data_IF_019952379852
#
_entry.id   IF_019952379852
#
_cell.length_a   1.000
_cell.length_b   1.000
_cell.length_c   1.000
_cell.angle_alpha   90.00
_cell.angle_beta   90.00
_cell.angle_gamma   90.00
#
_symmetry.space_group_name_H-M   'P 1'
#
loop_
_entity.id
_entity.type
_entity.pdbx_description
1 polymer ?
#
# COMPACT_ATOMS: atom_id res chain seq x y z
N UNK A 1 -6.48 -10.42 22.40
CA UNK A 1 -7.01 -10.38 21.34
C UNK A 1 -5.74 -10.58 20.08
N UNK A 2 -5.55 -10.69 18.90
CA UNK A 2 -4.71 -11.06 17.86
C UNK A 2 -5.06 -9.92 16.94
N UNK A 3 -4.46 -9.34 16.69
CA UNK A 3 -4.15 -8.12 15.52
C UNK A 3 -3.54 -8.16 14.58
N UNK A 4 -4.13 -8.55 13.45
CA UNK A 4 -3.16 -7.98 11.97
C UNK A 4 -3.70 -6.91 11.32
N UNK A 5 -2.21 -6.21 11.23
CA UNK A 5 -2.18 -4.99 10.64
C UNK A 5 -1.91 -5.38 9.11
N UNK A 6 -1.93 -5.27 8.07
CA UNK A 6 -2.79 -4.63 6.84
C UNK A 6 -2.13 -3.80 6.47
N UNK A 7 -0.69 -4.13 5.37
CA UNK A 7 0.01 -3.27 4.46
C UNK A 7 -1.07 -1.77 3.48
N UNK A 8 -1.33 -0.86 2.78
CA UNK A 8 -1.55 -0.67 2.64
C UNK A 8 -0.81 -0.34 1.11
N UNK A 9 -0.47 -1.01 0.27
CA UNK A 9 0.45 -1.10 -0.84
C UNK A 9 1.74 -0.37 -0.55
N UNK A 10 1.91 0.07 -1.43
CA UNK A 10 3.61 0.87 -1.35
C UNK A 10 3.92 1.54 -0.05
N UNK A 11 2.61 2.57 0.61
CA UNK A 11 2.64 3.36 1.12
C UNK A 11 3.36 3.06 2.72
N UNK A 12 3.18 1.79 3.22
CA UNK A 12 4.07 1.03 4.11
C UNK A 12 5.83 1.55 4.04
N UNK A 13 5.91 0.95 2.71
CA UNK A 13 7.24 1.00 3.29
C UNK A 13 7.72 2.29 2.62
N UNK A 14 7.43 2.95 2.49
CA UNK A 14 7.94 4.20 1.93
C UNK A 14 7.79 5.16 3.28
N UNK A 15 6.55 5.07 3.83
CA UNK A 15 6.81 5.53 5.86
C UNK A 15 7.65 4.95 6.36
N UNK A 16 7.90 3.69 6.71
CA UNK A 16 8.34 2.96 7.58
C UNK A 16 9.81 3.69 7.19
N UNK A 17 10.50 3.03 5.66
CA UNK A 17 11.81 3.70 5.53
C UNK A 17 12.06 5.13 5.56
N UNK A 18 11.19 5.80 5.45
CA UNK A 18 11.62 7.61 6.22
C UNK A 18 11.70 7.99 7.71
N UNK A 19 11.41 6.50 8.06
CA UNK A 19 11.10 6.54 9.93
C UNK A 19 11.99 6.59 10.57
N UNK A 20 12.86 5.07 9.74
CA UNK A 20 13.49 4.20 10.65
C UNK A 20 14.72 3.81 9.18
N UNK A 21 14.69 4.08 8.01
CA UNK A 21 15.84 3.54 7.11
C UNK A 21 17.10 5.00 7.08
N UNK A 22 16.23 6.01 7.17
CA UNK A 22 17.03 7.68 7.21
C UNK A 22 18.85 7.63 7.69
N UNK A 23 19.23 8.84 7.92
CA UNK A 23 20.45 9.21 8.85
C UNK A 23 20.10 9.15 10.60
N UNK A 24 18.71 9.47 11.16
CA UNK A 24 18.08 10.03 12.27
C UNK A 24 17.37 8.95 12.79
N UNK A 25 17.25 7.54 12.08
CA UNK A 25 16.29 6.84 12.52
C UNK A 25 16.32 6.30 13.56
N UNK A 26 17.45 6.21 14.09
CA UNK A 26 17.90 5.66 15.38
C UNK A 26 17.09 7.09 16.79
N UNK A 27 17.38 7.88 16.58
CA UNK A 27 16.62 9.19 17.01
C UNK A 27 15.43 9.14 17.67
N UNK A 28 14.51 8.38 16.19
CA UNK A 28 13.52 8.65 15.73
C UNK A 28 13.12 7.12 16.93
N UNK A 29 13.36 6.24 16.38
CA UNK A 29 13.30 4.93 17.31
C UNK A 29 13.27 5.43 18.80
N UNK A 30 14.57 5.97 19.09
CA UNK A 30 14.29 5.71 21.16
C UNK A 30 13.13 6.66 20.98
N UNK A 31 13.23 8.17 20.63
CA UNK A 31 12.13 8.87 21.08
C UNK A 31 10.57 8.24 20.86
N UNK A 32 10.52 7.69 19.84
CA UNK A 32 9.18 6.90 19.87
C UNK A 32 8.89 5.44 21.26
N UNK A 33 10.03 5.30 21.39
CA UNK A 33 9.71 3.93 22.31
C UNK A 33 9.94 4.45 23.90
N UNK A 34 10.64 5.82 23.96
CA UNK A 34 9.94 6.35 25.52
C UNK A 34 8.69 7.12 25.33
N UNK A 35 8.21 7.72 24.30
CA UNK A 35 7.27 8.28 24.29
C UNK A 35 5.71 6.79 24.44
N UNK A 36 6.07 5.63 24.14
CA UNK A 36 5.08 4.50 24.27
C UNK A 36 5.14 3.76 25.34
N UNK A 37 6.16 3.67 26.01
CA UNK A 37 6.42 3.52 27.65
C UNK A 37 5.74 4.53 28.34
N UNK A 38 5.88 5.94 27.84
CA UNK A 38 4.93 7.09 28.78
C UNK A 38 3.16 6.50 28.67
N UNK A 39 2.60 6.77 27.22
CA UNK A 39 1.28 6.23 27.18
C UNK A 39 0.77 4.47 27.39
N UNK A 40 1.95 3.83 27.49
CA UNK A 40 1.73 2.64 28.33
C UNK A 40 1.54 2.92 29.84
N UNK A 41 2.38 3.49 30.25
CA UNK A 41 2.32 3.79 31.89
C UNK A 41 0.50 4.54 32.02
N UNK A 42 0.34 5.63 31.17
CA UNK A 42 -0.32 6.19 31.64
C UNK A 42 -2.09 5.22 31.29
N UNK A 43 -2.17 4.14 30.26
CA UNK A 43 -3.25 3.42 30.01
C UNK A 43 -3.21 2.35 32.00
N UNK A 44 -2.26 2.00 32.17
CA UNK A 44 -2.39 1.29 33.63
C UNK A 44 -2.17 2.13 34.62
N UNK A 45 -2.36 3.15 34.85
CA UNK A 45 -2.80 3.94 35.56
C UNK A 45 -4.60 4.44 35.46
N UNK A 46 -5.03 3.85 33.91
CA UNK A 46 -6.52 4.51 33.83
C UNK A 46 -6.74 5.38 33.28
N UNK A 47 -5.75 6.15 32.85
CA UNK A 47 -6.01 7.25 32.36
C UNK A 47 -5.48 7.38 30.62
N UNK A 48 -7.03 8.15 29.99
CA UNK A 48 -6.60 7.82 29.00
C UNK A 48 -5.93 8.97 28.68
N UNK A 49 -4.81 8.87 27.75
CA UNK A 49 -3.99 10.44 26.84
C UNK A 49 -4.15 10.18 25.75
N UNK A 50 -5.02 11.21 24.95
CA UNK A 50 -4.70 11.09 23.62
C UNK A 50 -3.33 11.35 23.12
N UNK A 51 -3.07 10.76 22.13
CA UNK A 51 -1.87 10.48 21.46
C UNK A 51 -1.62 12.03 21.01
N UNK A 52 -2.38 12.81 20.78
CA UNK A 52 -1.96 14.53 20.13
C UNK A 52 -2.13 15.32 21.50
N UNK A 53 -2.18 15.08 22.65
CA UNK A 53 -2.11 15.70 23.90
C UNK A 53 -0.50 15.56 24.25
N UNK A 54 -0.05 14.42 24.00
CA UNK A 54 1.52 14.25 24.34
C UNK A 54 2.66 15.37 23.82
N UNK A 55 2.98 16.47 24.19
CA UNK A 55 3.71 17.47 23.93
C UNK A 55 4.92 17.15 22.98
N UNK A 56 5.13 15.74 22.81
CA UNK A 56 5.74 15.24 22.05
C UNK A 56 5.72 14.58 20.53
N UNK A 57 4.15 15.10 20.38
CA UNK A 57 3.27 14.92 18.94
C UNK A 57 3.99 15.80 18.15
N UNK A 58 4.73 15.41 17.16
CA UNK A 58 4.91 15.93 16.07
C UNK A 58 4.26 17.05 15.50
N UNK A 59 4.68 18.19 15.17
CA UNK A 59 3.57 19.04 14.78
C UNK A 59 2.72 18.20 13.37
N UNK A 60 2.78 16.99 12.69
CA UNK A 60 2.11 16.58 11.86
C UNK A 60 1.90 15.39 12.62
N UNK A 61 0.26 15.24 12.79
CA UNK A 61 -0.94 14.38 13.17
C UNK A 61 -0.66 12.76 12.73
N UNK A 62 -0.78 13.16 11.63
CA UNK A 62 -0.63 11.75 10.61
C UNK A 62 1.22 10.90 10.76
N UNK A 63 2.27 11.65 10.63
CA UNK A 63 3.37 11.06 11.17
C UNK A 63 3.56 10.52 12.00
N UNK A 64 3.32 11.21 13.49
CA UNK A 64 3.43 10.91 14.85
C UNK A 64 2.23 9.58 14.82
N UNK A 65 0.82 9.81 14.29
CA UNK A 65 0.21 8.25 14.15
C UNK A 65 0.53 7.12 13.33
N UNK A 66 1.55 7.09 12.53
CA UNK A 66 2.20 6.29 11.82
C UNK A 66 3.70 5.74 12.23
N UNK A 67 4.71 6.55 13.04
CA UNK A 67 5.49 6.43 14.18
C UNK A 67 5.30 5.29 15.38
N UNK A 68 3.97 5.80 15.84
CA UNK A 68 3.46 4.91 16.84
C UNK A 68 2.99 3.26 16.39
N UNK A 69 2.33 3.41 14.81
CA UNK A 69 2.10 2.08 14.66
C UNK A 69 3.00 1.21 14.19
N UNK A 70 3.91 1.70 13.54
CA UNK A 70 5.36 0.39 13.51
C UNK A 70 5.94 0.21 14.54
N UNK A 71 5.84 1.23 15.37
CA UNK A 71 6.47 0.65 16.85
C UNK A 71 5.66 -0.07 17.33
N UNK A 72 4.38 -0.04 17.55
CA UNK A 72 3.21 -1.27 18.37
C UNK A 72 3.72 -2.26 17.53
N UNK A 73 3.43 -2.39 16.23
CA UNK A 73 3.84 -3.41 15.38
C UNK A 73 4.70 -4.32 15.48
N UNK A 74 6.50 -3.41 15.12
CA UNK A 74 7.26 -4.08 16.28
C UNK A 74 7.29 -4.71 17.46
N UNK A 75 6.77 -4.37 18.62
CA UNK A 75 7.11 -4.72 20.07
C UNK A 75 5.98 -5.52 20.48
N UNK A 76 5.13 -5.30 19.84
CA UNK A 76 3.83 -6.19 20.56
C UNK A 76 4.13 -7.73 20.14
N UNK A 77 3.60 -8.74 20.96
CA UNK A 77 3.36 -10.29 20.78
C UNK A 77 2.59 -10.36 20.15
N UNK A 78 0.89 -9.55 20.21
CA UNK A 78 -0.07 -10.25 19.56
C UNK A 78 -0.22 -9.67 18.16
N UNK A 79 0.75 -9.19 17.51
CA UNK A 79 0.67 -8.33 16.02
C UNK A 79 1.01 -9.16 15.10
N UNK A 80 0.39 -9.24 14.14
CA UNK A 80 1.06 -9.51 12.86
C UNK A 80 1.06 -8.67 11.61
N UNK A 81 2.21 -8.52 11.09
CA UNK A 81 1.72 -7.68 10.19
C UNK A 81 1.79 -8.23 8.62
N UNK A 82 0.80 -8.34 7.78
CA UNK A 82 0.93 -8.55 6.69
C UNK A 82 1.05 -7.73 5.36
N UNK A 83 2.55 -8.13 4.81
CA UNK A 83 2.92 -7.60 3.93
C UNK A 83 2.92 -8.02 2.41
N UNK A 84 2.86 -7.23 1.09
CA UNK A 84 3.26 -7.76 -0.21
C UNK A 84 4.60 -8.03 -0.25
N UNK A 85 5.61 -7.79 0.33
CA UNK A 85 6.94 -8.24 0.10
C UNK A 85 7.30 -7.81 1.43
N UNK A 86 8.12 -9.18 1.76
CA UNK A 86 8.97 -8.80 3.29
C UNK A 86 10.58 -8.41 2.70
N UNK A 87 11.39 -8.84 1.74
CA UNK A 87 12.76 -8.80 1.82
C UNK A 87 12.87 -7.64 0.60
N UNK A 88 13.98 -7.03 1.15
CA UNK A 88 14.47 -5.89 0.50
C UNK A 88 14.26 -4.48 0.31
N UNK A 89 12.24 -4.47 1.22
CA UNK A 89 11.58 -3.75 0.76
C UNK A 89 11.74 -2.47 2.41
N UNK A 90 12.18 -2.94 3.67
CA UNK A 90 12.25 -2.28 4.58
C UNK A 90 13.61 -2.50 4.95
N UNK A 91 13.57 -1.30 5.72
CA UNK A 91 15.18 -0.48 6.55
C UNK A 91 14.91 0.12 7.15
N UNK A 92 15.88 -0.26 8.22
CA UNK A 92 16.47 0.57 9.11
C UNK A 92 17.83 0.74 9.54
N UNK A 93 18.20 1.80 10.40
CA UNK A 93 19.64 2.06 10.78
C UNK A 93 19.36 1.31 12.14
N UNK A 94 18.68 0.70 12.69
CA UNK A 94 18.55 -0.36 13.96
C UNK A 94 18.06 -1.28 13.66
N UNK A 95 19.86 -2.17 13.62
CA UNK A 95 19.19 -3.69 13.01
C UNK A 95 18.36 -4.37 13.63
N UNK A 96 18.61 -4.36 15.20
CA UNK A 96 17.29 -5.11 16.33
C UNK A 96 15.64 -4.69 16.20
N UNK A 97 15.76 -3.55 15.75
CA UNK A 97 14.19 -3.42 15.66
C UNK A 97 14.25 -3.84 14.53
N UNK A 98 14.70 -3.37 13.32
CA UNK A 98 14.46 -4.25 11.89
C UNK A 98 14.19 -5.59 12.00
N UNK A 99 15.38 -6.62 12.90
CA UNK A 99 14.80 -7.91 12.74
C UNK A 99 13.53 -8.03 13.86
N UNK A 100 13.40 -7.23 14.89
CA UNK A 100 11.64 -7.63 15.08
C UNK A 100 10.66 -7.00 14.57
N UNK A 101 10.30 -5.91 13.79
CA UNK A 101 9.43 -5.74 12.79
C UNK A 101 9.52 -6.69 11.62
N UNK A 102 10.32 -7.59 11.27
CA UNK A 102 10.74 -8.56 10.38
C UNK A 102 9.59 -10.00 10.87
N UNK A 103 10.22 -10.20 11.95
CA UNK A 103 9.27 -11.21 13.04
C UNK A 103 8.18 -11.21 12.93
N UNK A 104 7.48 -10.33 13.03
CA UNK A 104 6.07 -9.93 12.82
C UNK A 104 5.66 -9.94 11.36
N UNK A 105 6.55 -10.07 10.36
CA UNK A 105 5.61 -10.02 9.18
C UNK A 105 5.40 -11.07 8.52
N UNK A 106 4.48 -11.09 7.91
CA UNK A 106 3.98 -12.29 7.34
C UNK A 106 3.47 -11.82 5.76
N UNK A 107 4.72 -12.66 4.63
CA UNK A 107 4.19 -12.16 2.84
C UNK A 107 3.02 -13.21 2.72
N UNK A 108 2.03 -12.08 2.75
CA UNK A 108 0.97 -12.55 1.87
C UNK A 108 0.93 -12.81 -0.08
N UNK A 109 0.72 -13.82 -0.04
CA UNK A 109 0.72 -14.65 -1.63
C UNK A 109 -0.67 -14.24 -2.29
N UNK A 110 -0.79 -13.22 -3.05
CA UNK A 110 -1.99 -12.57 -3.62
C UNK A 110 -2.90 -13.87 -4.37
N UNK A 111 -2.27 -14.47 -5.26
CA UNK A 111 -2.73 -15.18 -6.33
C UNK A 111 -2.84 -16.79 -5.40
N UNK A 112 -1.87 -16.88 -4.63
CA UNK A 112 -2.56 -18.90 -4.07
C UNK A 112 -4.01 -17.99 -3.06
N UNK A 113 -4.05 -16.96 -2.29
CA UNK A 113 -5.15 -16.64 -1.64
C UNK A 113 -6.66 -16.15 -2.89
N UNK A 114 -6.28 -15.43 -4.07
CA UNK A 114 -6.64 -16.06 -5.38
C UNK A 114 -7.32 -17.16 -5.83
N UNK A 115 -6.44 -18.24 -5.68
CA UNK A 115 -6.40 -19.50 -6.24
C UNK A 115 -7.76 -20.22 -5.00
N UNK A 116 -7.26 -20.32 -3.84
CA UNK A 116 -7.97 -20.51 -2.49
C UNK A 116 -9.25 -20.66 -2.53
N UNK A 117 -10.02 -18.95 -2.60
CA UNK A 117 -10.89 -18.24 -3.01
C UNK A 117 -12.15 -18.90 -4.29
N UNK A 118 -11.08 -19.77 -5.39
CA UNK A 118 -11.75 -19.73 -6.57
C UNK A 118 -11.94 -21.48 -6.02
N UNK A 119 -10.86 -22.44 -5.53
CA UNK A 119 -11.46 -23.74 -4.86
C UNK A 119 -12.64 -24.05 -3.96
N UNK A 120 -12.38 -22.47 -3.17
CA UNK A 120 -13.74 -22.80 -2.05
C UNK A 120 -15.13 -22.09 -2.56
N UNK A 121 -15.05 -21.95 -4.01
CA UNK A 121 -16.23 -21.13 -4.98
C UNK A 121 -16.64 -20.15 -4.63
N UNK A 122 -16.11 -19.33 -3.94
CA UNK A 122 -15.90 -18.07 -3.49
C UNK A 122 -15.78 -16.59 -4.41
N UNK A 123 -15.06 -17.09 -5.53
CA UNK A 123 -14.80 -16.36 -6.80
C UNK A 123 -15.57 -15.12 -6.99
N UNK A 124 -16.91 -15.69 -7.61
CA UNK A 124 -17.93 -15.04 -7.96
C UNK A 124 -18.37 -14.04 -7.03
N UNK A 125 -18.45 -14.28 -5.85
CA UNK A 125 -18.82 -12.82 -4.71
C UNK A 125 -17.56 -12.06 -5.24
N UNK A 126 -16.32 -12.42 -4.98
CA UNK A 126 -15.56 -11.55 -4.76
C UNK A 126 -14.93 -10.33 -5.74
N UNK A 127 -15.60 -10.90 -6.79
CA UNK A 127 -15.62 -10.52 -8.60
C UNK A 127 -16.74 -9.29 -8.28
N UNK A 128 -17.65 -9.67 -7.73
CA UNK A 128 -19.13 -9.07 -7.50
C UNK A 128 -18.81 -8.18 -6.31
N UNK A 129 -18.25 -8.02 -5.58
CA UNK A 129 -17.54 -7.12 -4.50
C UNK A 129 -16.95 -6.19 -5.25
N UNK A 130 -15.89 -6.43 -6.19
CA UNK A 130 -14.74 -5.56 -6.60
C UNK A 130 -15.35 -5.34 -8.10
N UNK A 131 -16.87 -5.48 -8.36
CA UNK A 131 -17.10 -5.40 -9.84
C UNK A 131 -16.38 -5.39 -10.86
N UNK A 132 -15.71 -6.43 -10.89
CA UNK A 132 -14.86 -7.18 -11.81
C UNK A 132 -15.62 -7.95 -12.85
N UNK A 133 -15.78 -7.88 -13.95
CA UNK A 133 -16.54 -8.50 -14.92
C UNK A 133 -15.21 -9.74 -15.72
N UNK A 134 -15.75 -10.94 -15.88
CA UNK A 134 -14.42 -11.37 -17.08
C UNK A 134 -14.41 -11.26 -18.82
N UNK A 135 -15.31 -10.40 -18.48
CA UNK A 135 -15.90 -9.67 -20.15
C UNK A 135 -14.58 -8.87 -20.13
N UNK A 136 -14.03 -8.44 -19.01
CA UNK A 136 -13.14 -6.97 -18.78
C UNK A 136 -12.22 -6.81 -20.08
N UNK A 137 -11.74 -8.16 -20.39
CA UNK A 137 -10.71 -8.41 -21.13
C UNK A 137 -11.06 -8.98 -22.44
N UNK A 138 -12.16 -8.94 -22.80
CA UNK A 138 -13.17 -10.02 -23.85
C UNK A 138 -12.18 -9.21 -25.26
N UNK A 139 -11.80 -7.94 -25.93
CA UNK A 139 -11.30 -7.87 -26.73
C UNK A 139 -9.79 -8.70 -26.44
N UNK A 140 -9.14 -8.29 -26.08
CA UNK A 140 -8.28 -8.67 -25.87
C UNK A 140 -8.13 -10.53 -26.51
N UNK A 141 -8.93 -10.78 -25.79
CA UNK A 141 -9.05 -12.66 -25.78
C UNK A 141 -9.28 -12.92 -27.43
N UNK A 142 -10.29 -11.84 -27.88
CA UNK A 142 -10.43 -11.65 -29.36
C UNK A 142 -9.64 -11.74 -30.54
N UNK A 143 -8.75 -10.38 -30.35
CA UNK A 143 -7.97 -9.65 -31.01
C UNK A 143 -6.50 -11.13 -30.57
N UNK A 144 -6.40 -12.04 -29.78
CA UNK A 144 -5.05 -12.96 -29.37
C UNK A 144 -3.85 -11.93 -28.94
N UNK A 145 -4.78 -11.26 -28.64
CA UNK A 145 -3.05 -9.92 -27.85
C UNK A 145 -3.06 -10.00 -25.97
N UNK A 146 -1.68 -10.16 -25.66
CA UNK A 146 -1.87 -10.00 -24.31
C UNK A 146 -2.27 -8.71 -24.06
N UNK A 147 -3.10 -9.01 -22.60
CA UNK A 147 -3.24 -7.81 -21.47
C UNK A 147 -2.53 -7.30 -20.83
N UNK A 148 -2.09 -5.39 -21.04
CA UNK A 148 -1.54 -4.59 -20.35
C UNK A 148 -2.41 -3.94 -19.59
N UNK A 149 -2.30 -4.00 -18.01
CA UNK A 149 -2.81 -2.85 -16.97
C UNK A 149 -2.43 -1.85 -17.33
N UNK A 150 -2.39 -0.34 -17.57
CA UNK A 150 -1.63 0.74 -17.01
C UNK A 150 -2.27 1.32 -15.31
N UNK A 151 -1.05 0.97 -14.25
CA UNK A 151 -2.17 1.62 -13.33
C UNK A 151 -2.02 3.31 -12.78
N UNK A 152 -3.01 3.71 -12.98
CA UNK A 152 -2.82 5.18 -12.76
C UNK A 152 -2.36 5.27 -11.42
N UNK A 153 -1.52 6.57 -11.28
CA UNK A 153 -1.06 7.59 -9.71
C UNK A 153 -2.16 8.20 -9.16
N UNK A 154 -2.17 8.63 -7.94
CA UNK A 154 -3.38 9.50 -7.24
C UNK A 154 -3.08 10.78 -7.53
N UNK A 155 -2.09 11.61 -8.16
CA UNK A 155 -1.74 12.57 -8.68
C UNK A 155 -0.61 12.81 -10.26
N UNK A 156 -1.49 12.57 -11.49
CA UNK A 156 -0.71 12.77 -12.93
C UNK A 156 -0.93 14.01 -13.22
N UNK A 157 -0.25 14.41 -14.08
CA UNK A 157 -0.95 15.57 -14.37
C UNK A 157 -0.91 14.96 -16.01
N UNK A 158 -2.09 15.96 -16.61
CA UNK A 158 -2.42 15.38 -17.92
C UNK A 158 -1.41 15.12 -19.24
N UNK A 159 -0.72 15.87 -19.25
CA UNK A 159 0.66 16.17 -20.05
C UNK A 159 1.39 14.74 -19.59
N UNK A 160 1.87 14.54 -18.62
CA UNK A 160 2.74 13.39 -17.88
C UNK A 160 2.22 12.62 -18.20
N UNK A 161 0.66 12.07 -17.93
CA UNK A 161 -0.41 10.86 -18.40
C UNK A 161 -0.14 10.46 -19.85
N UNK A 162 -0.05 11.75 -20.81
CA UNK A 162 -0.33 11.67 -22.06
C UNK A 162 1.13 10.92 -22.71
N UNK A 163 1.82 11.60 -22.19
CA UNK A 163 3.17 11.03 -22.14
C UNK A 163 3.84 9.72 -22.48
N UNK A 164 3.36 9.49 -20.63
CA UNK A 164 3.32 8.00 -19.98
C UNK A 164 2.33 6.82 -20.91
N UNK A 165 1.69 7.35 -21.27
CA UNK A 165 0.71 6.19 -22.34
C UNK A 165 1.60 5.77 -23.63
N UNK A 166 1.65 7.05 -23.93
CA UNK A 166 2.21 6.67 -25.68
C UNK A 166 3.65 6.30 -25.36
N UNK A 167 4.44 6.69 -24.32
CA UNK A 167 5.94 6.15 -24.44
C UNK A 167 5.54 4.30 -24.07
N UNK A 168 4.86 3.77 -22.95
CA UNK A 168 4.16 2.14 -22.82
C UNK A 168 4.32 1.91 -24.39
N UNK A 169 3.19 2.64 -24.67
CA UNK A 169 2.38 1.54 -26.52
C UNK A 169 3.44 1.82 -27.25
N UNK A 170 4.33 2.35 -27.47
CA UNK A 170 5.74 2.86 -28.48
C UNK A 170 6.99 1.58 -27.83
N UNK A 171 6.94 0.88 -26.32
CA UNK A 171 8.13 0.16 -26.15
C UNK A 171 7.61 -1.21 -25.88
N UNK A 172 6.00 -1.22 -25.83
CA UNK A 172 6.09 -2.84 -25.77
C UNK A 172 5.09 -3.21 -26.86
N UNK A 173 4.57 -2.44 -27.98
CA UNK A 173 4.11 -2.65 -29.17
C UNK A 173 3.02 -2.78 -29.32
N UNK A 174 2.04 -3.35 -30.46
CA UNK A 174 0.91 -3.72 -31.08
C UNK A 174 0.87 -5.15 -30.73
N UNK A 175 1.17 -5.85 -29.62
CA UNK A 175 1.25 -7.82 -29.23
C UNK A 175 0.32 -7.21 -28.30
N UNK A 176 0.18 -6.36 -27.45
CA UNK A 176 -0.90 -5.96 -25.76
C UNK A 176 -1.81 -5.00 -26.17
N UNK A 177 -3.38 -5.64 -25.94
CA UNK A 177 -4.66 -4.64 -25.41
C UNK A 177 -4.23 -3.76 -24.43
N UNK A 178 -3.99 -2.17 -24.52
CA UNK A 178 -3.92 -1.62 -23.19
C UNK A 178 -5.34 -1.48 -22.48
N UNK A 179 -5.54 -1.28 -20.94
CA UNK A 179 -6.06 -1.43 -20.31
C UNK A 179 -5.65 -0.33 -19.30
N UNK A 180 -6.43 0.61 -18.39
CA UNK A 180 -5.93 1.63 -17.67
C UNK A 180 -6.94 1.64 -16.48
N UNK A 181 -6.30 1.25 -15.32
CA UNK A 181 -6.81 1.50 -14.17
C UNK A 181 -6.90 2.54 -13.06
N UNK A 182 -7.49 3.44 -13.12
CA UNK A 182 -7.60 4.97 -12.46
C UNK A 182 -6.96 4.22 -11.32
N UNK A 183 -6.49 5.47 -10.09
CA UNK A 183 -6.57 5.27 -8.55
C UNK A 183 -8.06 5.46 -7.73
N UNK A 184 -8.29 4.38 -6.75
CA UNK A 184 -9.27 4.98 -6.26
C UNK A 184 -9.83 6.12 -5.91
N UNK A 185 -8.82 7.08 -5.21
CA UNK A 185 -9.17 8.36 -4.71
C UNK A 185 -9.64 9.30 -5.85
N UNK A 186 -8.77 9.21 -6.98
CA UNK A 186 -9.15 9.79 -8.48
C UNK A 186 -9.60 8.70 -9.45
N UNK A 187 -10.77 8.92 -9.54
CA UNK A 187 -11.22 7.69 -10.30
C UNK A 187 -11.48 8.49 -12.00
N UNK A 188 -10.60 7.59 -12.67
CA UNK A 188 -10.88 8.13 -14.31
C UNK A 188 -12.47 8.55 -14.72
N UNK A 189 -13.26 8.44 -14.40
CA UNK A 189 -14.88 8.93 -14.83
C UNK A 189 -15.34 10.29 -14.58
N UNK A 190 -14.47 10.71 -13.53
CA UNK A 190 -14.39 12.21 -13.14
C UNK A 190 -13.35 13.09 -13.89
N UNK A 191 -12.63 12.91 -14.52
CA UNK A 191 -11.78 13.67 -15.49
C UNK A 191 -11.65 12.99 -17.24
N UNK A 192 -12.74 13.77 -17.65
CA UNK A 192 -13.12 14.04 -18.84
C UNK A 192 -11.68 13.92 -20.13
N UNK A 193 -11.28 14.92 -19.56
CA UNK A 193 -9.72 15.04 -19.98
C UNK A 193 -8.98 13.43 -20.24
N UNK A 194 -8.70 12.89 -19.21
CA UNK A 194 -8.07 11.73 -19.17
C UNK A 194 -8.89 10.48 -19.80
N UNK A 195 -9.90 10.65 -19.78
CA UNK A 195 -11.59 10.12 -20.79
C UNK A 195 -10.50 10.08 -22.03
N UNK A 196 -10.73 11.28 -22.71
CA UNK A 196 -10.82 11.82 -23.74
C UNK A 196 -8.74 11.30 -24.58
N UNK A 197 -8.12 11.11 -23.10
CA UNK A 197 -6.60 11.26 -23.77
C UNK A 197 -6.43 9.49 -23.94
N UNK A 198 -7.25 8.85 -23.18
CA UNK A 198 -7.16 6.81 -23.27
C UNK A 198 -7.87 6.87 -24.32
N UNK A 199 -9.08 7.34 -24.95
CA UNK A 199 -9.82 7.27 -25.69
C UNK A 199 -8.90 7.02 -27.15
N UNK A 200 -8.03 8.15 -27.07
CA UNK A 200 -7.47 9.25 -28.52
C UNK A 200 -6.37 8.15 -28.33
N UNK A 201 -5.72 7.23 -27.28
CA UNK A 201 -4.80 6.46 -27.49
C UNK A 201 -4.90 5.06 -27.60
N UNK A 202 -6.56 4.66 -27.54
CA UNK A 202 -6.88 3.37 -27.69
C UNK A 202 -6.23 2.37 -26.41
N UNK A 203 -6.66 2.48 -25.41
CA UNK A 203 -6.79 2.47 -23.97
C UNK A 203 -7.78 2.25 -22.92
#
# INVERSE_FOLDING_TARGET
YDVTFLSDGSSSYVFFNQLYGGENAKSVYDTTEAEWKLLKSAWKKGHYVDPRDVKYALNNESYSLRKYTYAAVASANNVKWWVGRKDGTFESKDAEFLAQAKARMEQYDMKAQLDKLKAEKHDKAFKAWYHFSDSMFADAAKNHKKVMVLMGGRVTSEKNFAEFTAFVKNYYGPKYEYYYKGHPATPTVKYPEKQKQLKDANV
#
